data_IF_373165337806
#
_entry.id   IF_373165337806
#
_cell.length_a   1.000
_cell.length_b   1.000
_cell.length_c   1.000
_cell.angle_alpha   90.00
_cell.angle_beta   90.00
_cell.angle_gamma   90.00
#
_symmetry.space_group_name_H-M   'P 1'
#
loop_
_entity.id
_entity.type
_entity.pdbx_description
1 polymer ?
#
# COMPACT_ATOMS: atom_id res chain seq x y z
N UNK A 1 15.73 4.81 -0.02
CA UNK A 1 14.41 5.69 -1.28
C UNK A 1 13.24 6.21 -0.89
N UNK A 2 12.72 7.17 -0.67
CA UNK A 2 11.81 7.77 -0.08
C UNK A 2 10.51 7.08 -0.33
N UNK A 3 10.33 6.68 -1.91
CA UNK A 3 9.20 5.79 -2.74
C UNK A 3 8.65 4.84 -2.05
N UNK A 4 9.28 4.04 -1.83
CA UNK A 4 9.26 2.81 -1.51
C UNK A 4 8.98 2.68 0.21
N UNK A 5 9.57 3.72 1.58
CA UNK A 5 9.42 4.09 2.53
C UNK A 5 8.02 4.78 2.89
N UNK A 6 7.45 5.46 1.78
CA UNK A 6 5.98 6.35 1.60
C UNK A 6 5.10 5.06 1.32
N UNK A 7 5.60 4.62 0.33
CA UNK A 7 4.52 3.43 0.02
C UNK A 7 4.07 2.27 1.04
N UNK A 8 5.39 1.50 1.74
CA UNK A 8 5.16 0.93 2.57
C UNK A 8 4.38 1.57 4.05
N UNK A 9 4.71 3.12 4.50
CA UNK A 9 3.70 3.45 5.62
C UNK A 9 2.37 3.45 4.77
N UNK A 10 1.52 3.49 3.53
CA UNK A 10 0.37 3.93 2.82
C UNK A 10 -0.30 2.62 3.57
N UNK A 11 0.59 1.20 2.99
CA UNK A 11 0.48 0.15 3.64
C UNK A 11 -0.25 -0.10 4.94
N UNK A 12 0.08 0.67 5.89
CA UNK A 12 0.47 0.57 7.26
C UNK A 12 -0.71 1.52 7.56
N UNK A 13 -1.32 2.43 7.01
CA UNK A 13 -2.30 3.39 7.59
C UNK A 13 -3.66 2.96 6.51
N UNK A 14 -3.69 2.34 5.94
CA UNK A 14 -4.61 0.80 5.59
C UNK A 14 -5.01 -0.33 6.28
N UNK A 15 -4.16 -0.32 7.25
CA UNK A 15 -4.23 -1.63 8.13
C UNK A 15 -3.60 -2.91 7.30
N UNK A 16 -3.13 -2.27 6.36
CA UNK A 16 -2.05 -4.20 5.49
C UNK A 16 -0.66 -4.24 6.17
N UNK A 17 -0.36 -5.51 5.90
CA UNK A 17 1.19 -5.53 5.93
C UNK A 17 1.97 -5.38 4.86
N UNK A 18 3.34 -4.38 5.06
CA UNK A 18 4.13 -3.90 3.83
C UNK A 18 4.77 -5.06 2.77
N UNK A 19 4.21 -6.21 3.33
CA UNK A 19 5.05 -7.16 2.32
C UNK A 19 3.92 -7.41 1.07
N UNK A 20 2.59 -6.93 1.16
CA UNK A 20 2.19 -6.70 -0.06
C UNK A 20 2.71 -5.92 -1.55
N UNK A 21 3.64 -4.63 -0.93
CA UNK A 21 4.20 -4.09 -1.48
C UNK A 21 4.89 -5.25 -2.79
N UNK A 22 5.68 -6.31 -2.01
CA UNK A 22 6.59 -6.90 -2.85
C UNK A 22 5.86 -7.95 -3.44
N UNK A 23 4.71 -8.59 -2.77
CA UNK A 23 4.17 -9.43 -4.26
C UNK A 23 3.21 -8.44 -5.46
N UNK A 24 2.91 -6.83 -5.00
CA UNK A 24 3.00 -6.40 -6.41
C UNK A 24 4.18 -5.90 -7.64
N UNK A 25 4.97 -5.90 -6.92
CA UNK A 25 6.67 -5.88 -7.82
C UNK A 25 6.68 -6.85 -8.49
N UNK A 26 6.31 -8.16 -7.67
CA UNK A 26 6.66 -9.54 -8.40
C UNK A 26 5.93 -10.05 -9.64
N UNK A 27 3.79 -9.66 -9.38
CA UNK A 27 3.03 -9.76 -10.29
C UNK A 27 3.74 -8.82 -11.02
N UNK A 28 4.03 -7.61 -11.00
CA UNK A 28 4.42 -6.32 -12.38
C UNK A 28 5.43 -7.13 -13.15
N UNK A 29 6.60 -7.64 -12.82
CA UNK A 29 6.94 -8.37 -13.05
C UNK A 29 6.64 -8.90 -14.58
N UNK A 30 5.45 -9.63 -14.42
CA UNK A 30 4.84 -10.48 -15.49
C UNK A 30 4.17 -9.68 -16.40
N UNK A 31 4.40 -9.78 -18.05
CA UNK A 31 3.91 -8.77 -18.66
C UNK A 31 2.67 -8.27 -18.81
N UNK A 32 2.02 -6.79 -19.61
CA UNK A 32 0.54 -7.21 -19.74
C UNK A 32 -0.16 -6.76 -18.80
N UNK A 33 -0.77 -8.66 -18.15
CA UNK A 33 -1.56 -8.71 -17.04
C UNK A 33 -0.76 -8.38 -15.34
N UNK A 34 0.15 -8.42 -15.53
CA UNK A 34 0.95 -8.44 -13.70
C UNK A 34 0.96 -6.85 -13.89
N UNK A 35 1.65 -6.14 -15.05
CA UNK A 35 1.57 -4.90 -14.67
C UNK A 35 0.55 -4.15 -14.60
N UNK A 36 -0.71 -4.57 -14.91
CA UNK A 36 -2.52 -3.96 -15.08
C UNK A 36 -2.86 -3.87 -13.86
N UNK A 37 -2.35 -5.50 -13.10
CA UNK A 37 -2.99 -5.65 -11.97
C UNK A 37 -2.37 -4.89 -10.54
N UNK A 38 -0.48 -4.83 -10.94
CA UNK A 38 -0.01 -3.88 -10.08
C UNK A 38 -0.22 -2.50 -9.98
N UNK A 39 -0.67 -1.70 -11.50
CA UNK A 39 -0.85 -0.59 -11.46
C UNK A 39 -2.23 -0.66 -10.91
N UNK A 40 -2.92 -0.80 -10.70
CA UNK A 40 -4.48 -0.84 -10.40
C UNK A 40 -4.52 -1.27 -8.67
N UNK A 41 -3.62 -2.25 -7.98
CA UNK A 41 -3.13 -1.94 -6.98
C UNK A 41 -2.81 -0.99 -6.41
N UNK A 42 -1.64 -0.77 -6.77
CA UNK A 42 -0.73 0.99 -6.63
C UNK A 42 -2.19 1.87 -6.47
N UNK A 43 -2.75 1.75 -7.17
CA UNK A 43 -3.54 2.80 -6.99
C UNK A 43 -4.72 3.01 -5.92
N UNK A 44 -5.21 1.98 -5.82
CA UNK A 44 -6.20 1.42 -4.36
C UNK A 44 -5.22 2.15 -3.33
N UNK A 45 -4.28 1.12 -3.26
CA UNK A 45 -3.32 1.79 -1.40
C UNK A 45 -3.08 3.23 -1.55
N UNK A 46 -3.18 3.89 -2.46
CA UNK A 46 -2.36 5.30 -2.72
C UNK A 46 -4.21 6.19 -2.50
N UNK A 47 -5.44 5.36 -2.82
CA UNK A 47 -6.61 6.45 -2.60
C UNK A 47 -7.63 5.78 -1.84
N UNK A 48 -7.02 4.89 -1.07
CA UNK A 48 -7.78 4.40 0.15
C UNK A 48 -7.71 4.80 0.94
N UNK A 49 -8.91 5.35 2.09
CA UNK A 49 -8.78 5.96 3.10
C UNK A 49 -7.86 5.15 4.27
N UNK A 50 -6.96 6.13 4.85
CA UNK A 50 -6.42 5.19 6.25
C UNK A 50 -7.76 4.83 7.63
N UNK A 51 -7.44 3.86 8.45
CA UNK A 51 -7.89 3.15 9.05
C UNK A 51 -8.06 4.69 9.85
N UNK A 52 -9.49 4.96 11.25
CA UNK A 52 -9.84 6.17 11.56
C UNK A 52 -9.50 6.24 13.07
N UNK A 53 -9.01 4.53 13.62
CA UNK A 53 -8.72 4.24 14.53
C UNK A 53 -7.04 3.63 14.52
N UNK A 54 -6.81 3.69 15.70
CA UNK A 54 -5.55 2.96 15.74
C UNK A 54 -5.62 1.37 15.39
N UNK A 55 -4.32 0.99 15.33
CA UNK A 55 -4.15 -0.28 14.71
C UNK A 55 -3.17 -0.75 15.14
N UNK A 56 -2.63 -2.11 14.81
CA UNK A 56 -0.95 -2.56 14.83
C UNK A 56 0.27 -2.15 14.29
N UNK A 57 -0.35 -0.76 13.75
CA UNK A 57 1.12 -0.08 12.79
C UNK A 57 1.28 1.02 13.61
N UNK A 58 0.55 1.44 14.64
CA UNK A 58 0.40 2.55 16.27
C UNK A 58 -1.16 3.30 14.93
N UNK A 59 -0.85 4.86 15.75
CA UNK A 59 -1.76 5.63 15.76
C UNK A 59 -2.08 6.36 14.49
N UNK A 60 -3.44 6.44 13.98
CA UNK A 60 -3.49 7.25 13.13
C UNK A 60 -3.41 8.63 12.88
N UNK A 61 -2.26 9.44 11.76
CA UNK A 61 -2.37 10.86 11.61
C UNK A 61 -3.63 11.75 11.59
N UNK A 62 -4.59 11.57 11.00
CA UNK A 62 -5.66 11.63 11.04
C UNK A 62 -6.69 11.72 12.10
N UNK A 63 -7.18 12.43 13.14
CA UNK A 63 -8.19 12.31 14.13
C UNK A 63 -9.16 12.75 14.28
N UNK A 64 -9.65 13.10 13.02
CA UNK A 64 -10.97 13.80 12.87
C UNK A 64 -12.48 12.98 12.14
#
# INVERSE_FOLDING_TARGET
MPGLALAVRRLHDIGQPGWILLILIFVGLIPWVGQLIAFIGILLIGLMDGQPHENRFGVPVKRW
#
